data_IF_618628757065
#
_entry.id   IF_618628757065
#
_cell.length_a   1.000
_cell.length_b   1.000
_cell.length_c   1.000
_cell.angle_alpha   90.00
_cell.angle_beta   90.00
_cell.angle_gamma   90.00
#
_symmetry.space_group_name_H-M   'P 1'
#
loop_
_entity.id
_entity.type
_entity.pdbx_description
1 polymer ?
#
# COMPACT_ATOMS: atom_id res chain seq x y z
N UNK A 1 6.87 -12.15 -24.89
CA UNK A 1 7.67 -13.27 -23.92
C UNK A 1 8.33 -11.48 -22.82
N UNK A 2 7.98 -12.37 -21.29
CA UNK A 2 8.64 -11.58 -20.57
C UNK A 2 9.55 -12.60 -20.23
N UNK A 3 10.80 -11.95 -20.16
CA UNK A 3 12.07 -12.32 -19.99
C UNK A 3 11.73 -12.64 -18.12
N UNK A 4 12.78 -14.14 -18.15
CA UNK A 4 12.56 -14.93 -16.68
C UNK A 4 13.27 -14.47 -15.40
N UNK A 5 13.90 -13.09 -15.79
CA UNK A 5 14.56 -12.52 -15.27
C UNK A 5 14.49 -12.38 -13.59
N UNK A 6 13.16 -11.88 -13.63
CA UNK A 6 12.37 -11.52 -12.40
C UNK A 6 12.86 -12.92 -11.26
N UNK A 7 13.75 -12.71 -10.41
CA UNK A 7 13.93 -13.57 -9.97
C UNK A 7 12.74 -13.91 -8.28
N UNK A 8 11.62 -14.08 -9.09
CA UNK A 8 10.68 -14.47 -7.97
C UNK A 8 10.98 -15.97 -7.59
N UNK A 9 11.49 -16.27 -6.15
CA UNK A 9 11.98 -17.93 -5.71
C UNK A 9 10.14 -18.17 -5.36
N UNK A 10 10.14 -19.33 -6.50
CA UNK A 10 8.47 -20.03 -6.69
C UNK A 10 8.34 -20.79 -5.99
N UNK A 11 9.54 -21.01 -4.69
CA UNK A 11 9.60 -22.15 -3.74
C UNK A 11 8.40 -21.84 -2.63
N UNK A 12 7.57 -20.60 -2.49
CA UNK A 12 7.23 -21.11 -1.21
C UNK A 12 5.25 -21.18 -1.27
N UNK A 13 5.29 -21.36 -2.63
CA UNK A 13 3.82 -21.87 -3.26
C UNK A 13 3.78 -23.77 -2.75
N UNK A 14 4.00 -24.20 -1.66
CA UNK A 14 3.69 -25.46 -1.58
C UNK A 14 2.28 -25.69 -1.22
N UNK A 15 1.84 -26.17 -2.56
CA UNK A 15 0.50 -26.70 -2.46
C UNK A 15 0.47 -28.23 -3.01
N UNK A 16 0.24 -28.97 -2.09
CA UNK A 16 0.49 -30.61 -1.77
C UNK A 16 -0.50 -31.05 -2.69
N UNK A 17 -1.18 -30.54 -3.60
CA UNK A 17 -2.39 -30.94 -4.65
C UNK A 17 -1.08 -31.34 -6.01
N UNK A 18 -1.15 -32.50 -6.32
CA UNK A 18 -0.20 -33.15 -7.51
C UNK A 18 -1.01 -32.73 -9.11
N UNK A 19 -1.83 -32.12 -8.57
CA UNK A 19 -2.66 -32.53 -10.40
C UNK A 19 -2.80 -31.17 -11.00
N UNK A 20 -2.13 -29.56 -10.32
CA UNK A 20 -2.00 -28.81 -10.94
C UNK A 20 -0.82 -28.46 -11.66
N UNK A 21 -0.57 -28.02 -12.88
CA UNK A 21 0.31 -27.77 -13.76
C UNK A 21 0.85 -26.75 -13.10
N UNK A 22 2.56 -26.79 -13.47
CA UNK A 22 3.21 -25.61 -13.32
C UNK A 22 2.98 -24.62 -13.85
N UNK A 23 2.82 -23.49 -13.85
CA UNK A 23 2.96 -22.08 -14.32
C UNK A 23 4.40 -22.02 -15.38
N UNK A 24 4.71 -21.77 -16.47
CA UNK A 24 5.93 -21.86 -16.82
C UNK A 24 6.19 -20.52 -17.82
N UNK A 25 5.19 -19.70 -17.70
CA UNK A 25 5.10 -18.26 -18.31
C UNK A 25 3.50 -17.84 -18.12
N UNK A 26 3.86 -16.54 -18.62
CA UNK A 26 2.56 -15.45 -18.75
C UNK A 26 2.56 -15.11 -20.52
N UNK A 27 1.62 -15.21 -21.20
CA UNK A 27 1.67 -14.24 -22.41
C UNK A 27 0.77 -13.49 -22.05
N UNK A 28 0.43 -12.22 -22.64
CA UNK A 28 -0.10 -11.38 -22.81
C UNK A 28 -1.03 -11.21 -24.27
N UNK A 29 -2.30 -11.75 -24.46
CA UNK A 29 -3.13 -11.79 -24.88
C UNK A 29 -4.20 -10.77 -25.47
N UNK A 30 -4.03 -9.62 -26.81
CA UNK A 30 -5.37 -9.24 -26.89
C UNK A 30 -6.63 -9.96 -27.25
N UNK A 31 -7.39 -9.71 -26.19
CA UNK A 31 -9.10 -10.35 -26.68
C UNK A 31 -9.77 -9.18 -26.97
N UNK A 32 -10.26 -8.81 -28.16
CA UNK A 32 -11.33 -8.17 -28.65
C UNK A 32 -12.44 -8.83 -28.22
N UNK A 33 -13.22 -8.64 -27.79
CA UNK A 33 -15.03 -8.99 -27.32
C UNK A 33 -15.79 -8.16 -27.74
N UNK A 34 -16.73 -8.57 -28.77
CA UNK A 34 -18.10 -7.60 -29.53
C UNK A 34 -19.12 -7.20 -28.26
N UNK A 35 -19.09 -6.56 -27.34
CA UNK A 35 -20.17 -5.98 -26.65
C UNK A 35 -21.72 -6.21 -27.45
N UNK A 36 -21.93 -6.85 -28.20
CA UNK A 36 -23.10 -6.71 -28.84
C UNK A 36 -24.42 -7.20 -28.70
N UNK A 37 -24.22 -8.24 -27.05
CA UNK A 37 -25.72 -8.73 -26.33
C UNK A 37 -25.42 -7.56 -24.81
N UNK A 38 -25.15 -6.35 -24.69
CA UNK A 38 -25.24 -5.75 -23.90
C UNK A 38 -26.96 -4.79 -23.54
N UNK A 39 -28.37 -5.64 -23.64
CA UNK A 39 -29.42 -5.12 -23.42
C UNK A 39 -29.91 -4.31 -22.02
N UNK A 40 -29.41 -3.36 -21.30
CA UNK A 40 -29.58 -3.22 -19.46
C UNK A 40 -28.85 -1.80 -19.79
N UNK A 41 -29.89 -0.73 -20.12
CA UNK A 41 -28.82 0.71 -20.34
C UNK A 41 -28.90 1.19 -18.75
N UNK A 42 -27.76 1.72 -19.12
CA UNK A 42 -27.31 3.27 -18.08
C UNK A 42 -26.28 3.61 -18.89
N UNK A 43 -26.42 4.79 -19.66
CA UNK A 43 -25.60 5.38 -20.39
C UNK A 43 -24.74 6.42 -19.09
N UNK A 44 -23.50 5.99 -19.25
CA UNK A 44 -22.75 6.78 -18.62
C UNK A 44 -21.49 6.63 -19.64
N UNK A 45 -21.58 8.00 -20.10
CA UNK A 45 -20.24 8.37 -21.26
C UNK A 45 -18.97 7.95 -21.01
N UNK A 46 -18.58 7.06 -21.42
CA UNK A 46 -16.78 7.10 -21.53
C UNK A 46 -16.62 7.82 -22.38
N UNK A 47 -16.37 9.18 -22.05
CA UNK A 47 -15.50 10.00 -22.98
C UNK A 47 -14.26 8.79 -23.26
N UNK A 48 -13.45 9.17 -24.31
CA UNK A 48 -11.90 8.02 -24.91
C UNK A 48 -11.11 8.86 -23.40
N UNK A 49 -11.05 7.59 -22.58
CA UNK A 49 -10.32 7.62 -21.57
C UNK A 49 -8.57 6.90 -21.67
N UNK A 50 -8.49 7.22 -22.76
CA UNK A 50 -6.73 6.93 -23.77
C UNK A 50 -6.27 7.92 -23.50
N UNK A 51 -6.34 9.53 -23.20
CA UNK A 51 -5.63 10.45 -23.12
C UNK A 51 -5.32 11.13 -21.61
N UNK A 52 -6.51 11.16 -21.22
CA UNK A 52 -6.44 11.82 -19.62
C UNK A 52 -5.83 10.95 -18.47
N UNK A 53 -5.19 9.81 -18.63
CA UNK A 53 -4.73 8.92 -18.17
C UNK A 53 -2.84 9.39 -17.86
N UNK A 54 -2.66 10.28 -18.81
CA UNK A 54 -0.86 10.33 -19.00
C UNK A 54 -0.79 12.06 -18.89
N UNK A 55 -1.89 12.59 -18.66
CA UNK A 55 -1.93 14.10 -18.34
C UNK A 55 -1.70 14.48 -17.16
N UNK A 56 -2.15 13.71 -16.11
CA UNK A 56 -2.24 14.04 -14.81
C UNK A 56 -0.66 13.50 -13.93
N UNK A 57 -0.01 13.40 -14.30
CA UNK A 57 1.67 13.36 -13.80
C UNK A 57 1.84 14.65 -14.09
N UNK A 58 1.37 15.50 -14.06
CA UNK A 58 1.97 17.06 -13.67
C UNK A 58 2.66 17.17 -12.29
N UNK A 59 3.83 17.33 -12.00
CA UNK A 59 4.39 17.87 -10.96
C UNK A 59 3.64 18.39 -9.91
N UNK A 60 3.21 17.33 -9.11
CA UNK A 60 2.87 17.84 -7.98
C UNK A 60 2.77 16.96 -6.66
N UNK A 61 3.23 16.85 -6.00
CA UNK A 61 3.43 16.92 -4.44
C UNK A 61 3.12 14.90 -4.41
N UNK A 62 3.90 14.64 -4.35
CA UNK A 62 4.86 13.47 -3.57
C UNK A 62 4.52 12.74 -2.47
N UNK A 63 3.01 12.39 -2.32
CA UNK A 63 2.30 11.64 -1.66
C UNK A 63 1.56 10.58 -2.79
N UNK A 64 2.66 9.19 -2.07
CA UNK A 64 1.59 8.11 -2.62
C UNK A 64 0.30 7.53 -2.42
N UNK A 65 -0.60 7.30 -3.56
CA UNK A 65 -1.93 6.67 -3.35
C UNK A 65 -1.62 5.34 -3.44
N UNK A 66 -0.67 4.37 -2.71
CA UNK A 66 -0.68 3.05 -2.45
C UNK A 66 -1.17 2.44 -0.96
N UNK A 67 -1.71 1.52 -1.01
CA UNK A 67 -1.75 1.02 0.33
C UNK A 67 -0.60 0.77 1.20
N UNK A 68 -0.87 0.26 2.62
CA UNK A 68 -0.12 0.46 3.36
C UNK A 68 0.59 -0.83 3.52
N UNK A 69 0.08 -1.92 3.18
CA UNK A 69 0.99 -3.40 2.88
C UNK A 69 1.51 -3.18 1.49
N UNK A 70 1.43 -2.05 0.45
CA UNK A 70 1.93 -2.52 -1.09
C UNK A 70 3.51 -2.72 -0.71
N UNK A 71 4.17 -3.11 -1.64
CA UNK A 71 5.37 -3.60 -2.30
C UNK A 71 5.76 -3.24 -3.00
N UNK A 72 5.46 -2.17 -3.69
CA UNK A 72 5.44 -1.25 -4.47
C UNK A 72 5.37 0.39 -4.59
N UNK A 73 5.73 1.34 -5.18
CA UNK A 73 5.36 2.64 -5.07
C UNK A 73 5.69 3.23 -6.06
N UNK A 74 4.83 4.53 -6.42
CA UNK A 74 5.53 5.43 -7.55
C UNK A 74 5.80 7.11 -7.10
N UNK A 75 6.89 7.39 -7.64
CA UNK A 75 7.55 8.24 -7.47
C UNK A 75 8.73 8.95 -8.26
N UNK A 76 8.60 10.04 -8.79
CA UNK A 76 9.28 10.94 -10.26
C UNK A 76 9.38 10.32 -11.29
N UNK A 77 7.74 9.34 -11.96
CA UNK A 77 8.19 8.78 -12.83
C UNK A 77 8.93 7.13 -13.12
N UNK A 78 9.22 6.84 -11.89
CA UNK A 78 9.69 5.48 -11.59
C UNK A 78 8.96 5.12 -10.53
N UNK A 79 8.69 3.78 -10.62
CA UNK A 79 8.33 2.35 -9.96
C UNK A 79 9.49 1.99 -9.25
N UNK A 80 9.29 1.90 -8.01
CA UNK A 80 9.87 1.23 -6.64
C UNK A 80 9.38 0.01 -6.51
N UNK A 81 9.85 -1.19 -7.01
CA UNK A 81 9.78 -2.85 -6.12
C UNK A 81 10.16 -3.25 -5.27
N UNK A 82 10.04 -3.45 -4.04
CA UNK A 82 10.59 -4.45 -3.05
C UNK A 82 10.26 -5.49 -2.87
N UNK A 83 11.64 -6.50 -2.68
CA UNK A 83 11.43 -7.93 -2.54
C UNK A 83 11.82 -7.85 -0.91
N UNK A 84 12.16 -9.07 -0.66
CA UNK A 84 12.59 -9.19 0.87
C UNK A 84 14.27 -8.22 1.16
N UNK A 85 14.78 -7.91 0.08
CA UNK A 85 16.37 -8.08 0.03
C UNK A 85 16.58 -6.74 -0.91
N UNK A 86 16.20 -6.50 -1.57
CA UNK A 86 16.33 -5.80 -2.86
C UNK A 86 15.13 -4.95 -3.13
N UNK A 87 15.07 -3.66 -3.29
CA UNK A 87 14.83 -2.75 -4.17
C UNK A 87 15.05 -2.56 -5.69
N UNK A 88 13.96 -2.82 -6.86
CA UNK A 88 14.29 -2.63 -8.02
C UNK A 88 13.16 -1.58 -8.75
N UNK A 89 14.22 -0.87 -9.72
CA UNK A 89 14.20 0.87 -9.91
C UNK A 89 13.31 0.54 -11.32
N UNK A 90 12.51 1.35 -11.82
CA UNK A 90 12.03 1.40 -13.34
C UNK A 90 11.18 2.40 -13.87
N UNK A 91 12.22 2.59 -14.93
CA UNK A 91 11.89 3.78 -15.32
C UNK A 91 10.77 3.78 -15.66
N UNK A 92 9.46 4.53 -15.97
CA UNK A 92 8.67 5.29 -16.54
C UNK A 92 8.48 6.34 -17.64
N UNK A 93 9.62 7.18 -17.64
CA UNK A 93 9.35 7.79 -18.46
C UNK A 93 9.58 7.67 -19.75
N UNK A 94 9.82 6.39 -20.77
CA UNK A 94 9.92 5.87 -21.83
C UNK A 94 8.93 4.81 -22.32
N UNK A 95 8.13 5.09 -23.53
CA UNK A 95 6.87 3.96 -23.54
C UNK A 95 7.89 2.92 -23.68
N UNK A 96 7.46 1.76 -23.33
CA UNK A 96 8.09 0.34 -23.48
C UNK A 96 8.97 -0.27 -24.33
N UNK A 97 9.22 -1.68 -23.91
CA UNK A 97 9.16 -2.50 -22.50
C UNK A 97 9.48 -1.77 -21.24
N UNK A 98 9.02 -1.76 -20.39
CA UNK A 98 9.74 -1.31 -18.74
C UNK A 98 10.99 -2.37 -18.50
N UNK A 99 11.98 -1.62 -18.25
CA UNK A 99 13.47 -2.51 -18.10
C UNK A 99 13.74 -1.89 -16.43
N UNK A 100 13.90 -2.85 -15.82
CA UNK A 100 14.80 -2.34 -14.51
C UNK A 100 15.93 -1.66 -14.74
N UNK A 101 16.12 -0.42 -14.63
CA UNK A 101 16.96 0.28 -14.74
C UNK A 101 18.21 0.22 -13.41
N UNK A 102 17.66 0.19 -12.52
CA UNK A 102 18.80 -0.29 -10.83
C UNK A 102 18.41 -1.68 -10.03
N UNK A 103 18.67 -2.11 -9.11
CA UNK A 103 18.46 -2.86 -8.22
C UNK A 103 19.18 -2.58 -7.37
N UNK A 104 19.06 -2.19 -5.76
CA UNK A 104 19.67 -1.57 -4.91
C UNK A 104 19.44 -2.91 -3.65
N UNK A 105 20.22 -3.23 -2.68
CA UNK A 105 20.18 -3.92 -1.74
C UNK A 105 19.90 -2.71 -0.72
N UNK A 106 18.74 -3.32 0.25
CA UNK A 106 18.02 -2.58 1.17
C UNK A 106 17.54 -2.61 2.51
N UNK A 107 18.46 -4.03 2.61
CA UNK A 107 18.49 -4.64 4.43
C UNK A 107 17.64 -6.16 4.30
N UNK A 108 17.47 -6.90 5.09
CA UNK A 108 16.48 -7.73 5.14
C UNK A 108 15.10 -7.93 5.86
N UNK A 109 14.23 -8.47 4.92
CA UNK A 109 12.76 -8.86 5.08
C UNK A 109 12.13 -7.65 5.03
N UNK A 110 12.20 -7.24 3.84
CA UNK A 110 11.40 -5.51 3.35
C UNK A 110 10.07 -6.26 2.88
N UNK A 111 8.86 -5.92 3.78
CA UNK A 111 7.59 -6.15 3.66
C UNK A 111 6.88 -5.37 2.89
N UNK A 112 7.11 -3.82 3.11
CA UNK A 112 6.42 -2.80 2.29
C UNK A 112 7.18 -1.52 2.13
N UNK A 113 6.49 -0.84 1.30
CA UNK A 113 7.23 0.81 1.02
C UNK A 113 6.02 1.40 0.69
N UNK A 114 6.37 2.67 1.25
CA UNK A 114 5.80 3.79 0.85
C UNK A 114 5.82 5.10 0.20
N UNK A 115 5.93 5.73 -0.46
CA UNK A 115 6.98 7.25 -0.65
C UNK A 115 6.44 8.68 0.15
N UNK A 116 6.95 9.44 0.53
CA UNK A 116 6.76 10.41 1.01
C UNK A 116 7.54 11.55 0.58
N UNK A 117 7.20 12.76 0.10
CA UNK A 117 8.09 13.89 -0.43
C UNK A 117 9.42 12.71 -0.89
N UNK A 118 10.64 13.21 -0.61
CA UNK A 118 11.51 12.71 -1.58
C UNK A 118 12.22 11.40 -1.06
N UNK A 119 11.27 10.73 0.17
CA UNK A 119 11.84 10.11 0.63
C UNK A 119 10.87 8.27 0.25
N UNK A 120 11.33 7.16 0.93
CA UNK A 120 10.84 5.93 0.49
C UNK A 120 11.09 5.42 2.05
N UNK A 121 10.16 5.40 3.05
CA UNK A 121 9.61 4.88 3.65
C UNK A 121 9.02 2.87 3.78
N UNK A 122 10.07 2.13 4.12
CA UNK A 122 10.25 0.88 4.45
C UNK A 122 9.54 0.26 5.49
N UNK A 123 8.50 -0.53 6.11
CA UNK A 123 8.28 -1.55 6.79
C UNK A 123 9.06 -3.24 6.81
N UNK A 124 9.57 -3.37 7.81
CA UNK A 124 9.99 -4.68 7.97
C UNK A 124 9.44 -5.36 9.34
N UNK A 125 9.29 -6.62 9.40
CA UNK A 125 9.45 -7.19 10.78
C UNK A 125 9.88 -6.41 12.37
N UNK A 126 11.02 -5.77 11.87
CA UNK A 126 11.60 -5.24 13.07
C UNK A 126 11.47 -3.86 12.86
N UNK A 127 11.01 -3.20 12.41
CA UNK A 127 11.51 -1.92 11.99
C UNK A 127 10.91 -1.06 10.87
N UNK A 128 11.97 0.22 10.59
CA UNK A 128 11.07 0.76 9.47
C UNK A 128 12.54 1.76 8.88
N UNK A 129 12.75 1.46 7.75
CA UNK A 129 13.87 2.12 7.17
C UNK A 129 13.72 3.16 6.15
N UNK A 130 14.24 3.94 6.46
CA UNK A 130 14.28 5.23 5.23
C UNK A 130 15.54 5.68 4.58
N UNK A 131 15.03 5.44 3.42
CA UNK A 131 15.78 6.11 1.90
C UNK A 131 15.07 7.13 1.28
N UNK A 132 16.49 8.07 0.63
CA UNK A 132 16.47 9.43 0.15
C UNK A 132 15.77 8.83 -1.55
N UNK A 133 15.31 9.41 -2.22
CA UNK A 133 15.25 9.15 -3.95
C UNK A 133 15.57 11.10 -4.20
N UNK A 134 15.84 11.40 -3.42
CA UNK A 134 16.44 12.79 -4.24
C UNK A 134 16.79 13.04 -5.63
N UNK A 135 18.11 11.78 -5.56
CA UNK A 135 18.27 11.30 -7.34
C UNK A 135 17.25 10.20 -7.04
N UNK A 136 16.21 10.00 -8.44
CA UNK A 136 15.62 8.81 -8.19
C UNK A 136 16.08 7.52 -8.36
N UNK A 137 17.21 7.25 -9.02
CA UNK A 137 17.68 6.36 -9.69
C UNK A 137 18.70 5.96 -8.45
N UNK A 138 18.48 6.96 -7.41
CA UNK A 138 20.54 6.15 -6.65
C UNK A 138 20.06 6.51 -5.26
N UNK A 139 18.66 5.59 -4.69
CA UNK A 139 18.09 5.47 -3.61
C UNK A 139 19.41 5.72 -2.42
N UNK A 140 19.42 6.91 -1.86
CA UNK A 140 20.40 6.71 -0.09
C UNK A 140 19.68 6.27 0.88
N UNK A 141 20.56 5.26 1.79
CA UNK A 141 20.33 5.07 3.24
C UNK A 141 20.27 6.34 3.85
N UNK A 142 18.98 6.87 4.75
CA UNK A 142 19.04 7.92 5.82
C UNK A 142 19.27 7.41 7.26
N UNK A 143 18.61 6.51 7.27
CA UNK A 143 18.52 6.04 8.93
C UNK A 143 17.10 4.45 9.07
N UNK A 144 17.18 4.14 10.18
CA UNK A 144 16.19 3.74 10.49
C UNK A 144 15.85 3.56 12.05
N UNK A 145 14.71 3.15 12.34
CA UNK A 145 13.76 3.10 14.18
C UNK A 145 13.51 1.43 13.62
N UNK A 146 14.03 0.96 15.24
CA UNK A 146 14.06 -0.16 15.39
C UNK A 146 12.59 -0.52 16.04
N UNK A 147 11.64 -1.21 16.14
CA UNK A 147 10.81 -1.36 17.20
C UNK A 147 10.35 -3.36 17.71
N UNK A 148 9.14 -3.28 18.76
CA UNK A 148 8.87 -4.73 18.46
C UNK A 148 8.76 -5.66 17.38
N UNK A 149 9.09 -7.02 17.64
CA UNK A 149 8.74 -7.49 16.56
C UNK A 149 7.47 -7.77 16.07
N UNK A 150 6.96 -7.48 14.74
CA UNK A 150 6.00 -7.01 14.23
C UNK A 150 5.83 -7.15 12.03
N UNK A 151 4.72 -7.32 12.31
CA UNK A 151 4.86 -7.52 10.32
C UNK A 151 4.02 -5.42 10.28
N UNK A 152 4.66 -4.77 9.45
CA UNK A 152 4.47 -3.27 9.81
C UNK A 152 4.08 -2.53 8.26
N UNK A 153 2.97 -2.14 8.05
CA UNK A 153 2.63 -1.50 7.16
C UNK A 153 2.97 -0.11 7.86
N UNK A 154 3.44 1.13 6.56
CA UNK A 154 3.54 1.67 7.04
C UNK A 154 2.99 2.98 6.29
N UNK A 155 2.79 3.88 6.60
CA UNK A 155 2.01 5.22 5.68
C UNK A 155 2.78 6.53 6.13
N UNK A 156 3.07 7.82 5.53
CA UNK A 156 3.66 8.55 5.77
C UNK A 156 2.38 10.37 5.51
N UNK A 157 1.86 10.93 6.69
CA UNK A 157 1.69 12.07 6.14
C UNK A 157 2.30 13.57 7.42
N UNK A 158 2.27 14.54 6.67
CA UNK A 158 2.67 16.01 7.54
C UNK A 158 3.56 15.41 8.53
N UNK A 159 5.01 15.13 7.87
CA UNK A 159 5.93 14.27 8.54
C UNK A 159 5.69 13.51 9.74
N UNK A 160 4.63 12.86 9.79
CA UNK A 160 4.13 11.51 10.93
C UNK A 160 4.10 10.29 10.32
N UNK A 161 4.96 9.26 10.22
CA UNK A 161 4.94 8.31 9.97
C UNK A 161 3.54 7.39 10.99
N UNK A 162 2.70 6.71 10.35
CA UNK A 162 1.70 5.43 11.23
C UNK A 162 2.25 3.79 10.66
N UNK A 163 2.38 3.51 11.91
CA UNK A 163 2.80 2.03 11.32
C UNK A 163 1.98 1.45 12.52
N UNK A 164 1.56 0.41 11.40
CA UNK A 164 0.72 -0.42 12.30
C UNK A 164 1.31 -2.24 12.76
N UNK A 165 1.42 -2.39 13.89
CA UNK A 165 2.28 -3.42 14.48
C UNK A 165 1.29 -4.22 15.25
N UNK A 166 1.49 -5.71 14.39
CA UNK A 166 0.60 -7.08 14.31
C UNK A 166 0.52 -8.20 14.83
N UNK A 167 0.16 -8.55 16.26
CA UNK A 167 0.46 -9.85 16.49
C UNK A 167 0.02 -11.02 16.17
N UNK A 168 0.63 -12.28 16.32
CA UNK A 168 -0.10 -13.55 15.85
C UNK A 168 0.21 -14.02 14.76
N UNK A 169 1.29 -13.24 13.88
CA UNK A 169 1.84 -13.94 12.79
C UNK A 169 3.31 -14.31 13.22
N UNK A 170 3.96 -15.21 11.83
CA UNK A 170 5.19 -15.65 12.32
C UNK A 170 6.06 -14.96 12.94
N UNK A 171 5.88 -13.29 12.73
CA UNK A 171 6.85 -12.54 13.49
C UNK A 171 6.69 -12.13 14.99
N UNK A 172 6.12 -13.09 15.53
CA UNK A 172 6.61 -13.93 17.35
C UNK A 172 6.59 -12.70 17.92
N UNK A 173 5.10 -11.89 18.48
CA UNK A 173 4.99 -10.96 19.58
C UNK A 173 3.41 -10.30 20.21
N UNK A 174 3.14 -10.45 21.14
CA UNK A 174 1.74 -10.57 21.39
C UNK A 174 1.26 -8.67 21.79
N UNK A 175 2.04 -8.07 20.69
CA UNK A 175 2.01 -6.84 20.46
C UNK A 175 0.93 -5.92 19.34
N UNK A 176 -0.57 -6.14 19.64
CA UNK A 176 -1.29 -5.50 19.07
C UNK A 176 -0.93 -3.38 19.02
N UNK A 177 -0.69 -2.67 18.15
CA UNK A 177 -0.55 -1.46 18.62
C UNK A 177 -0.21 -0.49 17.13
N UNK A 178 -0.79 0.64 17.22
CA UNK A 178 -0.31 1.91 16.44
C UNK A 178 0.65 2.93 16.99
N UNK A 179 1.97 2.65 16.06
CA UNK A 179 3.03 3.92 16.58
C UNK A 179 3.46 4.78 15.34
N UNK A 180 3.60 5.66 15.82
CA UNK A 180 3.52 7.32 15.57
C UNK A 180 5.08 7.27 15.69
N UNK A 181 5.63 7.68 14.66
CA UNK A 181 7.16 8.31 14.44
C UNK A 181 7.23 9.72 14.12
N UNK A 182 8.12 10.74 14.45
CA UNK A 182 8.01 12.03 13.58
C UNK A 182 9.48 11.86 12.95
N UNK A 183 9.42 12.45 11.65
CA UNK A 183 9.95 11.92 10.14
C UNK A 183 10.19 13.04 9.98
N UNK A 184 10.35 14.47 10.33
CA UNK A 184 10.23 15.63 10.00
C UNK A 184 11.93 15.76 9.52
N UNK A 185 12.69 15.24 10.72
CA UNK A 185 14.12 14.51 10.60
C UNK A 185 14.62 13.15 10.37
N UNK A 186 13.88 12.89 8.97
CA UNK A 186 14.25 11.43 8.65
C UNK A 186 16.00 10.83 8.64
N UNK A 187 16.58 11.10 8.64
CA UNK A 187 18.19 11.02 9.84
C UNK A 187 17.70 10.69 11.31
N UNK A 188 17.23 11.18 11.86
CA UNK A 188 16.63 11.39 12.89
C UNK A 188 15.85 10.91 13.25
N UNK A 189 14.78 9.89 13.02
CA UNK A 189 13.07 10.00 13.24
C UNK A 189 13.04 9.62 14.81
N UNK A 190 11.92 9.92 15.46
CA UNK A 190 11.56 9.35 17.00
C UNK A 190 10.14 8.84 16.99
N UNK A 191 10.38 7.57 17.69
CA UNK A 191 9.11 7.50 18.33
C UNK A 191 8.19 8.33 18.92
N UNK A 192 7.12 9.09 18.89
CA UNK A 192 6.51 9.97 19.25
C UNK A 192 4.66 9.50 20.08
N UNK A 193 4.65 8.71 19.89
CA UNK A 193 3.23 7.83 20.70
C UNK A 193 3.30 6.51 20.21
N UNK A 194 2.37 5.85 20.83
CA UNK A 194 2.29 4.62 20.71
C UNK A 194 0.87 4.06 21.71
N UNK A 195 -0.47 3.97 20.75
CA UNK A 195 -1.49 3.42 20.81
C UNK A 195 -1.62 1.59 21.05
N UNK A 196 -2.52 1.45 22.04
CA UNK A 196 -2.70 0.14 21.85
C UNK A 196 -4.14 -0.03 21.00
N UNK A 197 -3.72 -1.45 20.20
CA UNK A 197 -4.89 -1.44 19.20
C UNK A 197 -5.56 -3.30 19.49
N UNK A 198 -6.46 -3.78 18.58
CA UNK A 198 -7.08 -5.06 18.82
C UNK A 198 -6.40 -6.11 18.20
N UNK A 199 -5.96 -5.81 16.74
CA UNK A 199 -5.85 -6.61 15.52
C UNK A 199 -5.25 -5.50 14.36
N UNK A 200 -4.50 -4.60 14.69
CA UNK A 200 -4.27 -3.61 13.41
C UNK A 200 -3.77 -4.67 12.21
N UNK A 201 -3.91 -3.40 11.29
CA UNK A 201 -3.90 -4.48 9.95
C UNK A 201 -3.31 -3.31 8.73
N UNK A 202 -3.68 -2.74 7.63
CA UNK A 202 -3.73 -1.91 6.85
C UNK A 202 -4.14 -0.43 7.70
N UNK A 203 -3.24 0.72 7.40
CA UNK A 203 -3.39 1.91 7.57
C UNK A 203 -3.34 3.13 6.36
N UNK A 204 -4.22 4.31 6.97
CA UNK A 204 -4.15 4.84 5.62
C UNK A 204 -4.16 6.65 6.31
N UNK A 205 -3.99 7.44 5.60
CA UNK A 205 -4.45 8.82 5.88
C UNK A 205 -4.75 9.69 4.72
N UNK A 206 -5.75 10.46 5.40
CA UNK A 206 -6.43 11.38 4.02
C UNK A 206 -6.57 12.53 4.82
N UNK A 207 -6.59 14.29 4.46
CA UNK A 207 -6.91 15.27 4.78
C UNK A 207 -7.02 14.95 6.61
N UNK A 208 -5.66 14.88 6.96
CA UNK A 208 -5.88 14.66 8.54
C UNK A 208 -6.73 14.15 9.70
N UNK A 209 -6.86 12.65 8.39
CA UNK A 209 -8.02 11.75 9.21
C UNK A 209 -7.57 10.38 8.96
N UNK A 210 -7.18 9.43 9.96
CA UNK A 210 -6.20 8.75 9.77
C UNK A 210 -7.13 7.14 9.67
N UNK A 211 -7.38 6.48 8.90
CA UNK A 211 -8.32 4.97 8.95
C UNK A 211 -7.66 4.13 8.92
N UNK A 212 -7.88 2.92 10.09
CA UNK A 212 -7.23 2.08 10.63
C UNK A 212 -8.11 0.34 10.32
N UNK A 213 -7.41 -0.50 9.72
CA UNK A 213 -8.33 -1.62 9.50
C UNK A 213 -7.88 -2.44 10.96
N UNK A 214 -8.48 -2.64 12.12
CA UNK A 214 -8.47 -2.82 13.46
C UNK A 214 -10.24 -3.50 14.03
N UNK A 215 -10.69 -4.34 13.81
CA UNK A 215 -11.59 -5.19 14.49
C UNK A 215 -12.80 -4.63 13.32
N UNK A 216 -12.62 -4.42 12.19
CA UNK A 216 -13.85 -3.58 11.68
C UNK A 216 -13.06 -2.31 10.76
N UNK A 217 -13.37 -1.07 11.04
CA UNK A 217 -12.80 0.06 10.11
C UNK A 217 -12.73 0.97 11.01
N UNK A 218 -11.47 1.61 12.26
CA UNK A 218 -11.62 2.82 12.89
C UNK A 218 -11.00 3.87 11.83
N UNK A 219 -11.68 5.16 12.62
CA UNK A 219 -11.24 6.58 11.92
C UNK A 219 -10.91 7.41 13.31
N UNK A 220 -10.08 8.10 12.57
CA UNK A 220 -9.43 9.35 13.99
C UNK A 220 -9.36 10.17 13.13
N UNK A 221 -9.68 11.13 14.07
CA UNK A 221 -8.54 12.65 13.56
C UNK A 221 -7.33 13.03 14.35
N UNK A 222 -6.29 13.07 13.72
CA UNK A 222 -4.91 13.10 13.71
C UNK A 222 -5.01 14.81 14.57
N UNK A 223 -5.28 15.23 15.17
CA UNK A 223 -4.87 16.60 16.53
C UNK A 223 -2.85 16.67 16.80
N UNK A 224 -2.67 17.89 16.49
CA UNK A 224 -1.18 18.29 16.43
C UNK A 224 -1.20 19.34 17.13
N UNK A 225 0.23 20.05 17.44
CA UNK A 225 1.23 19.36 17.83
C UNK A 225 2.05 19.20 19.12
N UNK A 226 1.60 19.79 20.21
CA UNK A 226 2.54 19.31 21.10
C UNK A 226 1.85 18.35 21.93
N UNK A 227 0.73 17.86 22.13
CA UNK A 227 0.24 16.84 22.69
C UNK A 227 -0.31 15.71 21.56
N UNK A 228 0.42 15.10 20.78
CA UNK A 228 -0.09 13.83 19.79
C UNK A 228 -1.07 13.29 19.69
N UNK A 229 -2.21 13.35 19.84
CA UNK A 229 -3.75 12.82 20.03
C UNK A 229 -4.48 12.16 18.82
N UNK A 230 -5.11 10.86 19.14
CA UNK A 230 -5.87 10.50 18.24
C UNK A 230 -7.48 10.26 18.74
N UNK A 231 -7.87 11.24 18.46
CA UNK A 231 -9.33 11.17 18.91
C UNK A 231 -9.97 10.78 17.60
N UNK A 232 -10.63 9.44 17.89
CA UNK A 232 -11.69 8.22 17.72
C UNK A 232 -12.82 9.45 17.26
N UNK A 233 -13.01 9.04 16.12
CA UNK A 233 -14.44 9.64 15.28
C UNK A 233 -15.71 8.62 15.27
N UNK A 234 -14.75 7.35 14.46
CA UNK A 234 -16.36 6.30 14.58
C UNK A 234 -15.28 5.12 14.31
N UNK A 235 -15.98 3.98 14.93
CA UNK A 235 -15.79 2.74 14.33
C UNK A 235 -16.65 1.78 13.61
N UNK A 236 -16.24 1.58 12.58
CA UNK A 236 -17.33 0.40 11.71
C UNK A 236 -17.21 -1.14 12.08
N UNK A 237 -18.21 -1.84 12.40
CA UNK A 237 -18.03 -3.27 12.94
C UNK A 237 -18.38 -4.00 11.59
N UNK A 238 -17.94 -4.91 11.38
CA UNK A 238 -18.36 -5.92 9.75
C UNK A 238 -17.41 -5.17 9.11
N UNK A 239 -16.70 -4.41 8.80
CA UNK A 239 -15.84 -3.88 7.58
C UNK A 239 -14.42 -4.88 7.94
N UNK A 240 -14.46 -6.16 7.67
CA UNK A 240 -13.09 -7.06 7.83
C UNK A 240 -12.26 -6.13 6.60
N UNK A 241 -11.37 -5.28 6.55
CA UNK A 241 -10.51 -5.10 5.67
C UNK A 241 -9.08 -6.12 6.40
N UNK A 242 -8.41 -5.85 4.74
CA UNK A 242 -6.53 -6.41 5.28
C UNK A 242 -6.35 -5.12 4.90
N UNK A 243 -6.57 -4.17 3.90
CA UNK A 243 -5.63 -2.97 3.81
C UNK A 243 -6.30 -2.22 3.18
N UNK A 244 -6.28 -0.75 3.09
CA UNK A 244 -7.40 0.18 2.79
C UNK A 244 -6.38 1.47 2.02
N UNK A 245 -6.87 2.36 1.16
CA UNK A 245 -6.57 3.32 0.51
C UNK A 245 -7.59 4.22 0.63
N UNK A 246 -7.34 5.46 1.26
CA UNK A 246 -8.35 6.87 0.94
C UNK A 246 -8.04 7.64 0.02
N UNK A 247 -8.69 7.74 -0.97
CA UNK A 247 -8.05 8.85 -1.92
C UNK A 247 -9.13 9.71 -2.80
N UNK A 248 -9.40 11.25 -2.47
CA UNK A 248 -10.24 12.14 -2.79
C UNK A 248 -11.65 11.70 -2.40
N UNK A 249 -12.11 11.34 -0.67
CA UNK A 249 -13.17 10.61 -0.21
C UNK A 249 -13.68 9.81 -0.85
N UNK A 250 -12.93 8.74 -1.41
CA UNK A 250 -13.24 7.08 -1.97
C UNK A 250 -12.16 6.04 -0.71
N UNK A 251 -12.86 5.58 -0.10
CA UNK A 251 -12.14 4.37 0.63
C UNK A 251 -12.09 3.43 -0.47
N UNK A 252 -10.96 2.74 -0.64
CA UNK A 252 -10.94 1.29 -1.30
C UNK A 252 -10.56 0.83 -0.20
N UNK A 253 -10.62 -0.59 0.32
CA UNK A 253 -10.60 -1.42 0.85
C UNK A 253 -10.46 -3.06 0.45
N UNK A 254 -9.38 -3.20 0.73
CA UNK A 254 -9.28 -4.71 0.15
C UNK A 254 -9.95 -5.38 2.07
N UNK A 255 -10.56 -6.58 1.17
CA UNK A 255 -10.88 -7.95 2.56
C UNK A 255 -11.03 -9.09 1.79
N UNK A 256 -11.25 -9.56 2.75
CA UNK A 256 -11.39 -11.40 2.29
C UNK A 256 -12.18 -12.10 1.14
N UNK A 257 -12.93 -10.88 0.55
CA UNK A 257 -13.79 -11.55 -0.25
C UNK A 257 -14.05 -10.34 -1.37
N UNK A 258 -13.21 -9.70 -1.36
CA UNK A 258 -13.53 -9.06 -2.15
C UNK A 258 -12.42 -7.19 -2.34
N UNK A 259 -12.59 -6.23 -3.12
CA UNK A 259 -12.14 -4.82 -2.71
C UNK A 259 -13.97 -4.49 -2.62
N UNK A 260 -13.57 -3.63 -2.07
CA UNK A 260 -14.60 -2.59 -1.29
C UNK A 260 -14.28 -0.98 -1.81
N UNK A 261 -15.42 -0.30 -1.92
CA UNK A 261 -15.29 0.95 -2.57
C UNK A 261 -16.71 1.89 -1.27
N UNK A 262 -15.89 2.92 -0.13
CA UNK A 262 -16.36 3.69 0.45
C UNK A 262 -16.71 4.95 -0.14
N UNK A 263 -17.99 5.88 0.09
CA UNK A 263 -17.47 7.54 0.27
C UNK A 263 -17.19 7.86 1.91
N UNK A 264 -16.51 8.26 1.83
CA UNK A 264 -16.46 9.37 3.05
C UNK A 264 -15.97 10.30 3.24
N UNK A 265 -17.02 11.50 2.11
CA UNK A 265 -17.06 12.62 2.69
C UNK A 265 -17.84 13.03 3.66
N UNK A 266 -18.44 12.39 3.99
CA UNK A 266 -19.02 12.30 5.74
C UNK A 266 -18.86 11.27 6.79
N UNK A 267 -17.17 11.59 7.29
CA UNK A 267 -16.75 10.69 8.28
C UNK A 267 -17.65 10.12 8.91
N UNK A 268 -18.73 10.68 9.95
CA UNK A 268 -19.70 10.09 10.61
C UNK A 268 -20.46 8.87 9.87
N UNK A 269 -21.03 8.96 8.57
CA UNK A 269 -21.50 8.45 8.01
C UNK A 269 -21.20 7.74 7.02
N UNK A 270 -19.96 7.03 6.59
CA UNK A 270 -19.68 6.24 5.55
C UNK A 270 -20.75 5.85 4.77
N UNK A 271 -20.10 5.38 3.20
CA UNK A 271 -21.46 5.07 2.23
C UNK A 271 -20.43 3.79 1.71
N UNK A 272 -21.59 2.94 1.43
CA UNK A 272 -21.07 2.12 0.39
C UNK A 272 -21.38 2.39 -0.66
N UNK A 273 -19.95 2.41 -1.70
CA UNK A 273 -20.59 2.41 -3.16
C UNK A 273 -20.34 1.27 -4.15
N UNK A 274 -19.52 0.32 -3.93
CA UNK A 274 -19.47 -0.72 -4.69
C UNK A 274 -18.56 -1.75 -4.02
N UNK A 275 -18.50 -3.40 -4.52
CA UNK A 275 -17.55 -4.33 -4.52
C UNK A 275 -17.62 -5.10 -6.02
N UNK A 276 -15.96 -5.13 -5.62
CA UNK A 276 -15.17 -5.84 -6.72
C UNK A 276 -15.11 -7.23 -6.14
N UNK A 277 -16.16 -8.75 -5.86
CA UNK A 277 -16.09 -9.68 -5.76
C UNK A 277 -14.53 -10.41 -5.95
N UNK A 278 -13.98 -11.21 -5.18
CA UNK A 278 -13.10 -11.85 -5.72
C UNK A 278 -13.90 -13.27 -6.63
N UNK A 279 -12.74 -13.91 -7.29
CA UNK A 279 -13.33 -15.21 -7.89
C UNK A 279 -13.25 -15.87 -7.14
N UNK A 280 -14.03 -17.02 -6.17
CA UNK A 280 -13.90 -17.91 -5.21
C UNK A 280 -13.99 -19.02 -6.21
N UNK A 281 -12.80 -19.03 -6.70
CA UNK A 281 -12.74 -20.88 -7.14
C UNK A 281 -12.85 -22.01 -6.39
N UNK A 282 -14.82 -22.22 -6.49
CA UNK A 282 -15.31 -23.18 -5.84
C UNK A 282 -14.17 -24.77 -5.56
N UNK A 283 -13.28 -24.68 -4.97
CA UNK A 283 -12.85 -25.80 -4.10
C UNK A 283 -13.15 -27.27 -4.83
#
# INVERSE_FOLDING_TARGET
>A
VIDNNFGFDYAMCYDQNQDKGIVVGWELRERTESIDNYTGGWYWGWGNAKDDLYTSVGETSSNSVNGSMSRFTLYANKLYAVTENHMTIFDLSNEQPLKATESVYVGWNVETVFSYEDNLFMGTPTGMIIYSVTDPLKPEWQSSISHVYGCDPVVVDNDLAYVTVHSGNLCGQDSNQLMIVDVSNVKVPKQVATFKMTSPKGVGVDNGMLFLCDAGLKLFTIETPANLYLRSLKQYTGMAGYDLIPYNNTLMMIAEDGLYQYDYTDVNNIKFLSKLPFAITAQ
#
